data_IF_681926103835
#
_entry.id   IF_681926103835
#
_cell.length_a   1.000
_cell.length_b   1.000
_cell.length_c   1.000
_cell.angle_alpha   90.00
_cell.angle_beta   90.00
_cell.angle_gamma   90.00
#
_symmetry.space_group_name_H-M   'P 1'
#
loop_
_entity.id
_entity.type
_entity.pdbx_description
1 polymer ?
#
# COMPACT_ATOMS: atom_id res chain seq x y z
N UNK A 1 -15.90 30.51 -0.85
CA UNK A 1 -14.88 30.06 0.45
C UNK A 1 -15.11 30.10 1.87
N UNK A 2 -16.38 31.49 1.89
CA UNK A 2 -16.78 31.32 3.30
C UNK A 2 -17.50 30.90 4.02
N UNK A 3 -18.74 29.84 2.92
CA UNK A 3 -19.28 29.01 3.36
C UNK A 3 -18.82 27.91 3.75
N UNK A 4 -17.61 27.33 2.87
CA UNK A 4 -16.88 26.36 3.31
C UNK A 4 -15.81 26.25 4.63
N UNK A 5 -15.66 27.46 4.77
CA UNK A 5 -14.87 27.18 5.71
C UNK A 5 -16.08 27.27 6.99
N UNK A 6 -17.30 28.10 6.92
CA UNK A 6 -17.94 28.21 7.98
C UNK A 6 -18.59 26.91 8.21
N UNK A 7 -18.78 25.60 7.54
CA UNK A 7 -19.88 24.54 7.29
C UNK A 7 -18.74 23.69 7.61
N UNK A 8 -17.29 23.90 8.18
CA UNK A 8 -16.09 23.11 9.02
C UNK A 8 -16.00 23.71 10.33
N UNK A 9 -16.53 24.68 10.54
CA UNK A 9 -16.06 25.12 12.17
C UNK A 9 -17.22 25.58 12.67
N UNK A 10 -18.62 25.56 12.24
CA UNK A 10 -20.45 25.60 12.83
C UNK A 10 -20.39 23.78 12.73
N UNK A 11 -20.72 23.65 14.05
CA UNK A 11 -20.77 22.17 14.34
C UNK A 11 -22.88 22.01 13.76
N UNK A 12 -22.46 20.65 12.91
CA UNK A 12 -24.19 20.47 12.62
C UNK A 12 -25.07 20.58 13.78
N UNK A 13 -26.07 21.38 13.61
CA UNK A 13 -27.24 21.50 14.56
C UNK A 13 -28.27 20.69 14.42
N UNK A 14 -28.38 19.63 15.12
CA UNK A 14 -29.07 18.66 15.51
C UNK A 14 -29.70 18.04 16.17
N UNK A 15 -30.91 18.06 17.19
CA UNK A 15 -31.18 17.54 17.79
C UNK A 15 -32.19 16.36 17.52
N UNK A 16 -31.60 15.38 17.78
CA UNK A 16 -32.19 13.81 17.98
C UNK A 16 -31.39 13.21 19.19
N UNK A 17 -32.14 12.58 20.13
CA UNK A 17 -32.55 12.22 21.12
C UNK A 17 -31.90 10.78 21.02
N UNK A 18 -30.61 9.77 21.18
CA UNK A 18 -30.04 8.62 20.60
C UNK A 18 -28.50 8.81 20.44
N UNK A 19 -28.21 7.44 20.43
CA UNK A 19 -26.75 6.94 19.97
C UNK A 19 -26.72 6.96 18.81
N UNK A 20 -27.32 5.88 17.95
CA UNK A 20 -27.67 5.89 16.26
C UNK A 20 -28.79 5.17 16.10
N UNK A 21 -29.17 6.22 14.72
CA UNK A 21 -30.49 5.81 14.24
C UNK A 21 -30.10 4.71 13.41
N UNK A 22 -30.29 3.50 13.16
CA UNK A 22 -30.74 1.99 12.41
C UNK A 22 -31.34 2.59 11.47
N UNK A 23 -32.47 3.34 11.47
CA UNK A 23 -33.76 3.25 10.52
C UNK A 23 -33.06 4.09 8.97
N UNK A 24 -31.86 4.83 9.52
CA UNK A 24 -31.22 5.79 7.78
C UNK A 24 -31.09 5.04 7.43
N UNK A 25 -31.56 4.27 6.27
CA UNK A 25 -30.50 3.50 4.57
C UNK A 25 -29.32 4.24 4.68
N UNK A 26 -28.89 5.03 4.93
CA UNK A 26 -27.73 6.18 4.69
C UNK A 26 -26.82 5.43 5.70
N UNK A 27 -26.95 4.75 6.40
CA UNK A 27 -26.21 4.12 7.51
C UNK A 27 -25.42 2.87 6.82
N UNK A 28 -26.76 1.79 6.55
CA UNK A 28 -26.06 0.39 6.21
C UNK A 28 -25.67 0.74 4.29
N UNK A 29 -25.91 1.38 3.66
CA UNK A 29 -25.21 1.47 2.39
C UNK A 29 -23.56 2.48 3.12
N UNK A 30 -23.22 3.06 4.46
CA UNK A 30 -22.09 2.90 4.38
C UNK A 30 -21.69 1.78 5.27
N UNK A 31 -22.21 1.21 6.03
CA UNK A 31 -21.67 -0.47 6.16
C UNK A 31 -21.54 -1.31 5.30
N UNK A 32 -22.26 -1.30 4.42
CA UNK A 32 -21.76 -2.25 3.20
C UNK A 32 -20.41 -1.84 2.28
N UNK A 33 -20.68 -0.09 2.21
CA UNK A 33 -19.62 0.15 1.29
C UNK A 33 -17.98 0.05 1.90
N UNK A 34 -18.46 0.26 3.44
CA UNK A 34 -16.79 0.03 4.48
C UNK A 34 -16.59 -1.43 4.13
N UNK A 35 -17.07 -2.61 4.43
CA UNK A 35 -16.93 -3.98 4.01
C UNK A 35 -16.75 -4.19 2.76
N UNK A 36 -17.54 -3.86 1.96
CA UNK A 36 -16.94 -3.92 0.19
C UNK A 36 -15.92 -3.51 -0.50
N UNK A 37 -15.77 -2.49 -0.01
CA UNK A 37 -13.74 -2.25 -0.35
C UNK A 37 -12.72 -2.81 -0.07
N UNK A 38 -12.58 -3.52 0.99
CA UNK A 38 -11.19 -4.38 1.36
C UNK A 38 -11.54 -5.87 1.22
N UNK A 39 -13.21 -6.01 0.69
CA UNK A 39 -13.22 -7.35 -0.04
C UNK A 39 -13.11 -7.35 -0.97
N UNK A 40 -13.35 -6.10 -2.19
CA UNK A 40 -13.20 -6.38 -3.60
C UNK A 40 -11.79 -6.13 -3.64
N UNK A 41 -11.00 -5.65 -3.35
CA UNK A 41 -9.60 -5.20 -3.60
C UNK A 41 -8.80 -6.68 -3.11
N UNK A 42 -9.17 -7.69 -2.40
CA UNK A 42 -8.12 -8.51 -1.54
C UNK A 42 -8.87 -9.94 -3.03
N UNK A 43 -10.26 -9.65 -3.45
CA UNK A 43 -10.66 -11.04 -4.34
C UNK A 43 -10.36 -10.62 -5.32
N UNK A 44 -9.93 -9.34 -6.13
CA UNK A 44 -9.80 -8.94 -7.01
C UNK A 44 -8.23 -9.12 -7.77
N UNK A 45 -7.64 -8.72 -6.35
CA UNK A 45 -5.93 -8.90 -6.62
C UNK A 45 -5.67 -10.78 -6.24
N UNK A 46 -6.22 -11.41 -5.26
CA UNK A 46 -5.87 -12.74 -5.36
C UNK A 46 -6.47 -13.03 -6.85
N UNK A 47 -7.62 -13.20 -7.44
CA UNK A 47 -7.83 -13.48 -9.09
C UNK A 47 -6.72 -13.41 -9.56
N UNK A 48 -6.45 -11.72 -9.60
CA UNK A 48 -5.00 -11.36 -10.49
C UNK A 48 -3.91 -12.30 -10.42
N UNK A 49 -3.44 -12.73 -9.07
CA UNK A 49 -2.47 -13.47 -8.82
C UNK A 49 -1.97 -14.77 -9.32
N UNK A 50 -3.54 -15.18 -9.14
CA UNK A 50 -3.62 -17.20 -9.17
C UNK A 50 -4.33 -16.81 -10.89
N UNK A 51 -5.33 -16.41 -11.69
CA UNK A 51 -5.49 -16.40 -12.48
C UNK A 51 -4.82 -15.17 -13.76
N UNK A 52 -4.40 -14.06 -13.39
CA UNK A 52 -4.05 -13.53 -14.15
C UNK A 52 -4.93 -12.41 -14.97
N UNK A 53 -6.44 -12.38 -14.62
CA UNK A 53 -7.68 -12.07 -14.97
C UNK A 53 -7.51 -10.98 -15.92
N UNK A 54 -6.88 -9.77 -15.08
CA UNK A 54 -6.55 -8.90 -15.84
C UNK A 54 -5.76 -8.51 -16.76
N UNK A 55 -4.70 -9.03 -16.31
CA UNK A 55 -3.95 -8.99 -17.34
C UNK A 55 -3.58 -9.59 -18.84
N UNK A 56 -4.41 -11.20 -18.45
CA UNK A 56 -4.60 -11.29 -20.00
C UNK A 56 -5.89 -10.52 -20.61
N UNK A 57 -6.64 -10.13 -20.16
CA UNK A 57 -7.81 -9.21 -20.64
C UNK A 57 -7.39 -8.25 -21.83
N UNK A 58 -6.24 -7.51 -20.98
CA UNK A 58 -5.42 -6.50 -21.45
C UNK A 58 -4.31 -6.66 -21.95
N UNK A 59 -4.11 -8.39 -22.76
CA UNK A 59 -2.98 -8.22 -23.86
C UNK A 59 -1.88 -8.60 -23.13
N UNK A 60 -1.49 -8.88 -22.01
CA UNK A 60 -0.35 -8.67 -21.03
C UNK A 60 0.44 -8.12 -20.64
N UNK A 61 -0.66 -6.77 -20.63
CA UNK A 61 -0.16 -5.53 -19.58
C UNK A 61 -0.39 -5.09 -18.65
N UNK A 62 0.13 -5.59 -17.62
CA UNK A 62 0.21 -5.84 -16.75
C UNK A 62 0.32 -4.75 -15.77
N UNK A 63 1.39 -3.42 -15.86
CA UNK A 63 1.18 -2.02 -15.79
C UNK A 63 0.19 -1.35 -15.61
N UNK A 64 -0.62 -1.85 -17.02
CA UNK A 64 -1.64 -1.19 -17.42
C UNK A 64 -2.84 -1.38 -16.36
N UNK A 65 -2.96 -2.86 -16.33
CA UNK A 65 -3.78 -3.68 -15.16
C UNK A 65 -3.46 -3.04 -13.94
N UNK A 66 -2.82 -2.84 -13.34
CA UNK A 66 -2.39 -2.78 -12.29
C UNK A 66 -3.06 -1.14 -11.88
N UNK A 67 -2.42 -0.18 -12.57
CA UNK A 67 -3.09 1.19 -12.54
C UNK A 67 -4.59 1.68 -13.22
N UNK A 68 -5.11 0.26 -13.84
CA UNK A 68 -6.45 0.64 -13.58
C UNK A 68 -7.29 -0.16 -12.36
N UNK A 69 -6.58 -0.76 -12.02
CA UNK A 69 -6.71 -1.36 -10.54
C UNK A 69 -6.80 -0.85 -9.39
N UNK A 70 -5.69 0.45 -9.40
CA UNK A 70 -5.36 1.68 -8.31
C UNK A 70 -6.64 3.00 -8.61
N UNK A 71 -6.90 2.62 -9.68
CA UNK A 71 -7.81 3.95 -10.40
C UNK A 71 -8.83 3.59 -9.39
N UNK A 72 -9.32 2.45 -9.95
CA UNK A 72 -10.87 1.68 -9.55
C UNK A 72 -10.86 1.77 -7.55
N UNK A 73 -9.76 1.75 -7.09
CA UNK A 73 -9.64 1.13 -5.37
C UNK A 73 -9.40 2.69 -5.06
N UNK A 74 -9.05 2.88 -5.75
CA UNK A 74 -8.75 4.87 -5.42
C UNK A 74 -10.43 5.26 -5.45
N UNK A 75 -11.08 5.28 -6.61
CA UNK A 75 -12.59 5.90 -6.77
C UNK A 75 -13.05 5.51 -5.99
N UNK A 76 -13.46 3.76 -5.38
CA UNK A 76 -14.07 3.46 -4.60
C UNK A 76 -13.83 3.59 -3.06
N UNK A 77 -12.40 4.29 -2.71
CA UNK A 77 -12.21 5.10 -1.49
C UNK A 77 -12.76 6.25 -1.62
N UNK A 78 -12.97 7.20 -2.54
CA UNK A 78 -13.57 8.59 -2.69
C UNK A 78 -15.32 8.01 -2.60
N UNK A 79 -15.74 6.87 -2.96
CA UNK A 79 -17.27 6.67 -2.87
C UNK A 79 -17.32 6.50 -1.69
N UNK A 80 -16.54 5.90 -1.01
CA UNK A 80 -17.03 5.14 0.83
C UNK A 80 -16.97 6.04 1.48
N UNK A 81 -15.50 7.33 1.63
CA UNK A 81 -15.71 8.19 2.37
C UNK A 81 -16.92 9.44 2.03
N UNK A 82 -17.37 9.34 0.96
CA UNK A 82 -18.72 10.25 0.82
C UNK A 82 -19.87 9.25 0.91
N UNK A 83 -20.19 8.12 0.81
CA UNK A 83 -20.59 7.52 1.42
C UNK A 83 -20.98 7.68 3.04
N UNK A 84 -20.00 7.56 3.96
CA UNK A 84 -19.74 7.88 5.20
C UNK A 84 -20.25 9.14 5.81
N UNK A 85 -19.62 9.94 5.27
CA UNK A 85 -19.74 11.46 5.31
C UNK A 85 -21.39 11.94 5.35
N UNK A 86 -22.01 11.23 4.09
CA UNK A 86 -23.36 11.33 4.27
C UNK A 86 -24.37 10.84 5.20
N UNK A 87 -23.79 9.56 5.69
CA UNK A 87 -24.48 8.70 6.75
C UNK A 87 -24.37 9.50 8.04
N UNK A 88 -23.13 10.07 8.21
CA UNK A 88 -22.84 10.79 9.60
C UNK A 88 -23.64 11.76 9.28
N UNK A 89 -24.16 12.76 8.14
CA UNK A 89 -24.85 14.14 8.27
C UNK A 89 -26.76 13.42 9.34
N UNK A 90 -27.03 12.34 8.74
CA UNK A 90 -28.38 12.11 8.83
C UNK A 90 -28.50 10.94 10.28
N UNK A 91 -27.49 11.38 11.24
CA UNK A 91 -27.26 10.99 12.07
C UNK A 91 -27.58 11.79 13.49
N UNK A 92 -28.20 11.26 14.81
CA UNK A 92 -27.49 12.20 15.99
C UNK A 92 -26.81 12.77 16.51
N UNK A 93 -26.69 14.00 16.96
CA UNK A 93 -25.63 14.44 17.27
C UNK A 93 -25.40 14.30 18.63
N UNK A 94 -24.44 13.89 19.57
CA UNK A 94 -24.00 13.64 21.12
C UNK A 94 -23.54 14.84 21.35
N UNK A 95 -24.02 15.78 22.56
CA UNK A 95 -23.51 16.98 23.34
C UNK A 95 -22.24 16.71 24.29
N UNK A 96 -21.91 15.68 24.39
CA UNK A 96 -20.31 15.40 24.97
C UNK A 96 -19.31 15.73 23.85
N UNK A 97 -19.50 14.51 22.79
CA UNK A 97 -18.68 14.80 21.52
C UNK A 97 -18.39 16.42 21.13
N UNK A 98 -19.14 17.44 21.71
CA UNK A 98 -19.07 18.55 21.11
C UNK A 98 -18.10 19.89 21.53
N UNK A 99 -17.22 19.04 22.88
CA UNK A 99 -16.58 19.41 24.02
C UNK A 99 -15.25 20.28 22.81
N UNK A 100 -14.97 20.94 23.48
CA UNK A 100 -13.86 21.81 22.41
C UNK A 100 -12.55 20.42 22.47
N UNK A 101 -12.18 20.07 23.49
CA UNK A 101 -11.10 19.10 23.69
C UNK A 101 -11.18 18.44 22.77
N UNK A 102 -12.35 17.64 22.16
CA UNK A 102 -13.03 16.45 21.70
C UNK A 102 -12.65 17.00 19.99
N UNK A 103 -12.79 18.39 19.66
CA UNK A 103 -12.48 18.92 18.54
C UNK A 103 -11.25 18.94 18.00
N UNK A 104 -10.16 19.56 19.17
CA UNK A 104 -8.90 19.36 18.88
C UNK A 104 -8.47 17.57 18.76
N UNK A 105 -8.78 17.37 19.34
CA UNK A 105 -8.43 15.29 20.00
C UNK A 105 -8.46 14.92 18.20
N UNK A 106 -10.14 15.68 17.43
CA UNK A 106 -10.37 14.79 15.58
C UNK A 106 -9.22 15.70 15.00
N UNK A 107 -9.01 16.74 15.20
CA UNK A 107 -7.70 17.56 14.13
C UNK A 107 -6.67 17.00 14.32
N UNK A 108 -5.94 16.04 15.39
CA UNK A 108 -4.99 15.69 15.95
C UNK A 108 -5.06 14.58 15.08
N UNK A 109 -6.13 13.64 15.41
CA UNK A 109 -6.00 11.73 14.76
C UNK A 109 -6.54 12.36 13.04
N UNK A 110 -7.21 13.55 12.73
CA UNK A 110 -7.22 13.31 11.47
C UNK A 110 -5.59 13.55 10.72
N UNK A 111 -4.93 14.72 11.48
CA UNK A 111 -3.62 15.03 10.61
C UNK A 111 -2.51 14.14 10.74
N UNK A 112 -2.63 13.29 12.26
CA UNK A 112 -1.40 12.23 12.14
C UNK A 112 -1.83 11.03 11.19
N UNK A 113 -3.57 10.86 11.06
CA UNK A 113 -3.85 9.49 10.23
C UNK A 113 -3.48 9.74 8.50
N UNK A 114 -3.86 11.29 8.33
CA UNK A 114 -3.30 11.63 7.00
C UNK A 114 -1.79 11.62 6.79
N UNK A 115 -0.98 12.29 7.63
CA UNK A 115 0.63 11.61 7.82
C UNK A 115 0.62 10.33 7.28
N UNK A 116 0.12 9.73 8.31
CA UNK A 116 0.48 8.13 7.99
C UNK A 116 0.06 7.87 6.44
N UNK A 117 -1.09 7.82 6.22
CA UNK A 117 -1.48 7.25 4.98
C UNK A 117 -0.67 8.16 3.69
N UNK A 118 -0.46 9.16 3.65
CA UNK A 118 0.26 9.79 2.77
C UNK A 118 1.96 9.65 2.53
N UNK A 119 2.44 9.39 4.26
CA UNK A 119 3.77 8.67 3.88
C UNK A 119 4.07 7.30 3.51
N UNK A 120 2.80 6.24 3.79
CA UNK A 120 2.87 5.22 3.45
C UNK A 120 2.77 5.38 1.78
N UNK A 121 1.88 6.03 1.23
CA UNK A 121 1.86 5.84 -0.38
C UNK A 121 2.90 6.59 -1.38
N UNK A 122 3.87 7.56 -0.18
CA UNK A 122 4.73 8.20 -1.08
C UNK A 122 6.16 6.89 -0.65
N UNK A 123 6.14 6.34 -0.42
CA UNK A 123 7.18 5.22 0.07
C UNK A 123 6.98 3.86 -0.69
N UNK A 124 5.63 3.46 -0.69
CA UNK A 124 5.10 2.47 -1.67
C UNK A 124 5.02 2.91 -3.50
N UNK A 125 4.85 4.05 -3.57
CA UNK A 125 4.52 4.81 -4.79
C UNK A 125 2.67 3.47 -5.14
N UNK A 126 2.57 4.33 -6.29
CA UNK A 126 1.79 3.61 -6.76
C UNK A 126 1.17 2.20 -6.78
N UNK A 127 1.98 1.59 -7.33
CA UNK A 127 1.77 0.00 -8.06
C UNK A 127 1.94 -0.57 -6.27
N UNK A 128 2.92 -0.14 -5.32
CA UNK A 128 3.15 -0.76 -4.36
C UNK A 128 2.16 -0.56 -3.18
N UNK A 129 1.28 0.59 -3.26
CA UNK A 129 0.00 0.77 -2.71
C UNK A 129 -1.27 0.04 -3.07
N UNK A 130 -1.44 -0.08 -4.68
CA UNK A 130 -2.42 -1.07 -4.85
C UNK A 130 -2.63 -2.01 -5.54
N UNK A 131 -1.32 -3.13 -4.83
CA UNK A 131 -1.67 -4.15 -4.96
C UNK A 131 -0.74 -5.16 -6.25
N UNK A 132 0.53 -4.17 -6.40
CA UNK A 132 1.34 -4.35 -7.84
C UNK A 132 2.20 -5.95 -7.85
N UNK A 133 2.15 -5.96 -6.65
CA UNK A 133 2.42 -7.67 -6.14
C UNK A 133 1.68 -8.45 -7.13
N UNK A 134 0.60 -8.60 -6.92
CA UNK A 134 -0.39 -9.58 -7.62
C UNK A 134 -0.10 -9.48 -9.04
N UNK A 135 0.03 -8.47 -9.53
CA UNK A 135 0.61 -8.32 -11.08
C UNK A 135 2.37 -8.73 -11.02
N UNK A 136 2.62 -8.96 -10.34
CA UNK A 136 4.20 -9.64 -10.25
C UNK A 136 5.43 -8.59 -10.39
N UNK A 137 4.89 -7.16 -10.01
CA UNK A 137 5.63 -5.61 -9.86
C UNK A 137 6.05 -5.92 -8.78
N UNK A 138 7.04 -6.01 -8.57
CA UNK A 138 7.31 -6.70 -6.68
C UNK A 138 8.70 -5.62 -6.69
N UNK A 139 8.73 -4.78 -5.33
CA UNK A 139 9.84 -3.87 -4.95
C UNK A 139 10.55 -4.40 -4.88
N UNK A 140 11.81 -3.99 -4.86
CA UNK A 140 13.53 -4.56 -4.77
C UNK A 140 13.57 -4.74 -3.45
N UNK A 141 13.37 -4.20 -2.39
CA UNK A 141 13.47 -4.07 -1.03
C UNK A 141 12.11 -3.54 -0.25
N UNK A 142 11.59 -4.81 1.07
CA UNK A 142 10.74 -3.88 1.74
C UNK A 142 10.83 -2.71 2.21
N UNK A 143 10.10 -2.05 2.47
CA UNK A 143 10.19 -0.86 3.11
C UNK A 143 10.20 -0.47 4.87
N UNK A 144 11.09 -0.13 4.96
CA UNK A 144 11.35 0.03 6.68
C UNK A 144 11.00 1.39 7.36
N UNK A 145 11.71 1.97 6.58
CA UNK A 145 11.58 3.48 6.52
C UNK A 145 10.25 4.11 7.34
N UNK A 146 10.17 5.52 7.83
CA UNK A 146 8.76 6.20 8.05
C UNK A 146 7.74 5.86 7.25
N UNK A 147 6.43 5.59 7.01
CA UNK A 147 5.96 5.14 8.49
C UNK A 147 5.98 3.64 8.79
N UNK A 148 6.77 2.91 8.10
CA UNK A 148 6.97 1.62 8.66
C UNK A 148 7.36 1.12 9.55
N UNK A 149 8.29 2.02 10.06
CA UNK A 149 9.27 1.80 11.22
C UNK A 149 8.16 2.12 12.53
N UNK A 150 7.30 2.66 12.22
CA UNK A 150 6.43 2.88 13.43
C UNK A 150 5.01 1.87 13.94
N UNK A 151 4.64 1.59 12.37
CA UNK A 151 3.85 0.81 12.61
C UNK A 151 3.43 -0.43 11.26
N UNK A 152 3.25 -1.50 11.31
CA UNK A 152 3.07 -2.54 10.28
C UNK A 152 2.68 -2.41 9.21
N UNK A 153 0.87 -2.03 9.42
CA UNK A 153 0.29 -1.41 8.66
C UNK A 153 -0.07 0.28 8.63
N UNK A 154 1.04 1.02 8.21
CA UNK A 154 0.29 2.43 8.60
C UNK A 154 -0.78 3.10 7.68
N UNK A 155 -1.01 2.74 6.99
CA UNK A 155 -2.00 3.45 6.03
C UNK A 155 -3.44 2.34 6.53
N UNK A 156 -3.18 1.79 6.97
CA UNK A 156 -4.73 1.05 7.38
C UNK A 156 -4.80 1.70 9.01
N UNK A 157 -3.97 2.20 9.58
CA UNK A 157 -4.27 2.64 11.00
C UNK A 157 -4.53 3.83 10.91
N UNK A 158 -3.83 4.54 9.88
CA UNK A 158 -4.07 5.91 9.70
C UNK A 158 -5.19 6.34 8.69
N UNK A 159 -5.98 5.46 7.87
CA UNK A 159 -6.83 5.60 7.88
C UNK A 159 -8.34 5.49 8.71
N UNK A 160 -8.09 4.31 9.48
CA UNK A 160 -9.12 4.32 11.08
C UNK A 160 -9.07 5.79 11.57
N UNK A 161 -7.81 6.22 11.97
CA UNK A 161 -7.86 7.39 12.95
C UNK A 161 -8.65 8.50 12.03
N UNK A 162 -8.21 8.59 10.62
CA UNK A 162 -8.86 9.55 10.05
C UNK A 162 -10.44 9.19 10.12
N UNK A 163 -10.95 8.48 10.45
CA UNK A 163 -12.65 7.85 10.21
C UNK A 163 -12.83 8.42 11.65
N UNK A 164 -12.43 7.61 12.55
CA UNK A 164 -12.54 8.43 14.25
C UNK A 164 -12.59 9.69 14.39
N UNK A 165 -11.58 10.32 13.64
CA UNK A 165 -11.25 12.02 13.68
C UNK A 165 -12.23 12.67 13.13
N UNK A 166 -13.18 12.33 11.95
CA UNK A 166 -14.38 12.61 11.37
C UNK A 166 -15.25 12.18 12.14
N UNK A 167 -15.46 11.20 12.44
CA UNK A 167 -16.31 10.91 13.44
C UNK A 167 -16.70 11.76 14.60
N UNK A 168 -15.55 12.01 15.28
CA UNK A 168 -15.45 13.60 16.45
C UNK A 168 -15.75 14.42 15.88
N UNK A 169 -15.24 15.07 14.60
CA UNK A 169 -15.53 16.45 14.19
C UNK A 169 -16.69 16.91 14.23
N UNK A 170 -17.55 15.52 13.52
CA UNK A 170 -18.73 16.14 13.48
C UNK A 170 -20.00 15.39 14.60
N UNK A 171 -19.33 14.98 16.11
CA UNK A 171 -20.10 14.84 17.16
C UNK A 171 -21.10 13.50 16.95
N UNK A 172 -20.64 12.37 16.12
CA UNK A 172 -21.46 11.56 15.79
C UNK A 172 -21.20 9.89 16.50
N UNK A 173 -22.01 9.61 17.15
CA UNK A 173 -21.24 8.53 17.61
C UNK A 173 -21.17 6.97 17.12
N UNK A 174 -22.46 7.19 15.86
CA UNK A 174 -22.74 6.26 14.89
C UNK A 174 -21.15 6.51 13.81
N UNK A 175 -20.46 7.24 13.71
CA UNK A 175 -19.50 7.65 13.13
C UNK A 175 -18.63 6.48 13.85
N UNK A 176 -18.22 6.54 15.39
CA UNK A 176 -17.42 6.20 16.43
C UNK A 176 -17.34 4.44 15.78
N UNK A 177 -18.63 3.83 15.81
CA UNK A 177 -19.13 2.56 15.84
C UNK A 177 -18.74 2.39 14.30
N UNK A 178 -19.00 2.90 13.21
CA UNK A 178 -18.56 2.95 11.81
C UNK A 178 -16.94 2.81 11.82
N UNK A 179 -16.53 3.49 12.27
CA UNK A 179 -15.15 3.66 12.69
C UNK A 179 -14.28 2.20 12.82
N UNK A 180 -14.97 1.58 14.30
CA UNK A 180 -14.72 0.02 14.83
C UNK A 180 -14.46 -0.39 13.78
N UNK A 181 -15.84 -0.62 12.84
CA UNK A 181 -16.09 -1.42 11.57
C UNK A 181 -15.21 -1.31 10.86
N UNK A 182 -14.76 -0.09 10.40
CA UNK A 182 -13.62 0.01 9.70
C UNK A 182 -12.43 -0.71 10.17
N UNK A 183 -11.94 -0.57 11.00
CA UNK A 183 -10.74 -1.28 11.96
C UNK A 183 -10.75 -2.60 11.61
N UNK A 184 -12.22 -3.31 12.57
CA UNK A 184 -12.19 -4.86 12.42
C UNK A 184 -12.06 -5.13 10.72
N UNK A 185 -12.88 -4.63 9.72
CA UNK A 185 -12.66 -4.72 7.97
C UNK A 185 -11.13 -5.09 7.89
N UNK A 186 -10.45 -3.86 7.87
CA UNK A 186 -9.31 -4.00 8.10
C UNK A 186 -8.19 -4.91 8.29
N UNK A 187 -8.09 -5.11 9.86
CA UNK A 187 -8.04 -6.49 10.81
C UNK A 187 -8.15 -7.74 9.89
N UNK A 188 -9.50 -8.03 9.44
CA UNK A 188 -9.95 -8.97 8.82
C UNK A 188 -8.77 -9.17 7.30
N UNK A 189 -9.01 -8.17 6.46
CA UNK A 189 -8.40 -8.10 5.58
C UNK A 189 -6.64 -8.31 5.03
N UNK A 190 -6.20 -7.43 6.10
CA UNK A 190 -5.00 -8.25 6.84
C UNK A 190 -4.16 -9.36 6.75
N UNK A 191 -5.22 -10.40 7.55
CA UNK A 191 -5.68 -11.63 7.77
C UNK A 191 -4.84 -12.98 6.59
N UNK A 192 -5.30 -12.06 5.11
CA UNK A 192 -5.71 -12.13 4.26
C UNK A 192 -4.28 -11.56 3.22
N UNK A 193 -4.12 -10.34 3.71
CA UNK A 193 -3.13 -9.83 2.69
C UNK A 193 -2.13 -10.01 2.82
N UNK A 194 -1.50 -10.26 4.25
CA UNK A 194 -0.34 -10.48 4.81
C UNK A 194 0.45 -11.28 4.36
N UNK A 195 0.12 -12.54 4.66
CA UNK A 195 0.59 -13.90 4.02
C UNK A 195 0.32 -14.00 3.11
N UNK A 196 -0.26 -13.57 2.29
CA UNK A 196 -0.13 -13.83 0.53
C UNK A 196 1.13 -12.96 0.15
N UNK A 197 0.91 -11.52 0.55
CA UNK A 197 2.60 -10.63 -0.14
C UNK A 197 3.65 -11.33 0.55
N UNK A 198 3.50 -11.35 1.56
CA UNK A 198 4.78 -12.30 2.05
C UNK A 198 5.16 -13.36 1.58
N UNK A 199 4.01 -14.59 1.17
CA UNK A 199 4.57 -15.50 0.45
C UNK A 199 5.09 -15.16 -1.38
N UNK A 200 4.21 -14.33 -1.72
CA UNK A 200 4.85 -13.88 -3.30
C UNK A 200 6.62 -13.24 -3.19
N UNK A 201 6.56 -12.53 -2.10
CA UNK A 201 7.90 -12.04 -1.74
C UNK A 201 8.98 -13.02 -1.20
N UNK A 202 8.99 -14.24 -0.81
CA UNK A 202 9.48 -15.16 -0.61
C UNK A 202 10.04 -16.16 -1.61
N UNK A 203 9.07 -16.32 -2.44
CA UNK A 203 8.94 -16.88 -3.70
C UNK A 203 10.06 -16.26 -4.74
N UNK A 204 10.34 -14.97 -4.88
CA UNK A 204 10.54 -14.11 -5.57
C UNK A 204 12.04 -13.83 -5.31
N UNK A 205 12.31 -13.95 -3.48
CA UNK A 205 13.81 -14.31 -3.41
C UNK A 205 14.28 -15.17 -3.50
N UNK A 206 13.69 -16.60 -3.35
CA UNK A 206 14.14 -17.85 -3.30
C UNK A 206 14.27 -17.85 -5.46
N UNK A 207 13.39 -17.63 -6.28
CA UNK A 207 13.77 -17.43 -7.77
C UNK A 207 15.32 -16.53 -7.88
N UNK A 208 15.22 -15.51 -7.41
CA UNK A 208 16.61 -14.52 -7.39
C UNK A 208 17.62 -15.53 -7.15
N UNK A 209 18.10 -16.08 -5.67
CA UNK A 209 19.00 -16.94 -5.34
C UNK A 209 18.97 -18.45 -6.62
N UNK A 210 17.88 -18.59 -7.12
CA UNK A 210 18.29 -20.16 -8.30
C UNK A 210 18.98 -19.65 -9.68
N UNK A 211 18.73 -18.38 -9.81
CA UNK A 211 18.86 -17.84 -11.47
C UNK A 211 21.03 -18.34 -11.53
N UNK A 212 21.57 -17.69 -10.79
CA UNK A 212 22.70 -17.57 -10.98
C UNK A 212 23.71 -18.87 -10.56
N UNK A 213 22.83 -19.98 -9.82
CA UNK A 213 23.08 -20.86 -10.03
C UNK A 213 22.51 -21.91 -11.57
N UNK A 214 21.54 -21.67 -12.07
CA UNK A 214 20.63 -21.95 -13.13
C UNK A 214 22.04 -21.99 -14.04
N UNK A 215 22.07 -20.37 -14.11
CA UNK A 215 23.12 -19.75 -15.66
C UNK A 215 24.38 -20.51 -15.12
N UNK A 216 25.21 -20.58 -14.56
CA UNK A 216 26.24 -21.52 -13.71
C UNK A 216 26.30 -22.82 -14.17
N UNK A 217 25.55 -23.30 -14.05
CA UNK A 217 25.09 -24.87 -14.51
C UNK A 217 24.56 -24.84 -16.20
N UNK A 218 24.54 -23.91 -16.86
CA UNK A 218 24.07 -24.02 -18.01
C UNK A 218 25.26 -23.11 -18.80
N UNK A 219 26.13 -22.41 -18.34
CA UNK A 219 27.43 -21.99 -19.15
C UNK A 219 28.08 -23.23 -19.50
N UNK A 220 28.49 -23.25 -20.82
CA UNK A 220 29.14 -24.26 -21.31
C UNK A 220 31.06 -24.44 -20.42
N UNK A 221 31.27 -25.60 -20.14
CA UNK A 221 32.47 -25.83 -19.19
C UNK A 221 33.80 -24.98 -20.23
N UNK A 222 34.14 -24.37 -19.99
CA UNK A 222 35.42 -23.74 -21.05
C UNK A 222 36.11 -24.77 -20.33
N UNK A 223 36.59 -25.30 -21.87
CA UNK A 223 37.77 -26.48 -21.73
C UNK A 223 38.70 -26.39 -21.22
N UNK A 224 39.13 -27.42 -20.16
CA UNK A 224 40.68 -27.52 -20.08
C UNK A 224 41.77 -27.20 -20.68
N UNK A 225 42.89 -26.54 -20.61
CA UNK A 225 43.66 -25.86 -21.39
C UNK A 225 44.64 -27.06 -22.11
N UNK A 226 44.29 -27.00 -23.13
CA UNK A 226 45.29 -28.27 -23.68
C UNK A 226 47.00 -27.73 -23.48
N UNK A 227 47.70 -28.51 -22.41
CA UNK A 227 49.17 -28.47 -22.47
C UNK A 227 49.58 -28.97 -23.71
N UNK A 228 50.21 -28.28 -24.93
CA UNK A 228 51.03 -28.65 -26.20
C UNK A 228 52.04 -28.80 -25.48
N UNK A 229 52.45 -29.79 -25.78
CA UNK A 229 54.02 -30.06 -25.72
C UNK A 229 54.94 -29.88 -26.44
N UNK A 230 55.65 -28.95 -27.05
CA UNK A 230 56.34 -28.43 -28.05
C UNK A 230 57.70 -28.05 -27.68
N UNK A 231 58.68 -28.81 -27.73
CA UNK A 231 59.85 -28.83 -27.35
C UNK A 231 60.95 -27.66 -28.77
N UNK A 232 61.18 -26.93 -29.10
CA UNK A 232 62.71 -26.84 -29.66
C UNK A 232 63.20 -25.35 -29.83
N UNK A 233 64.04 -24.94 -29.53
CA UNK A 233 65.62 -23.71 -30.35
C UNK A 233 65.21 -22.31 -29.68
N UNK A 234 66.55 -21.70 -30.17
CA UNK A 234 66.31 -20.42 -29.45
C UNK A 234 66.80 -19.11 -30.52
N UNK A 235 67.08 -17.56 -29.81
CA UNK A 235 67.15 -17.01 -30.31
C UNK A 235 65.59 -15.87 -30.62
N UNK A 236 66.09 -14.40 -30.47
CA UNK A 236 66.88 -13.44 -29.95
C UNK A 236 66.02 -12.37 -29.74
N UNK A 237 66.42 -11.27 -28.91
CA UNK A 237 66.06 -9.95 -28.69
C UNK A 237 64.85 -9.24 -28.90
N UNK A 238 64.67 -8.73 -27.85
CA UNK A 238 64.39 -7.45 -27.38
C UNK A 238 63.36 -7.13 -26.10
N UNK A 239 63.99 -6.12 -25.19
CA UNK A 239 62.70 -6.02 -24.19
C UNK A 239 62.10 -4.49 -24.03
N UNK A 240 61.49 -4.05 -23.08
CA UNK A 240 60.16 -4.28 -22.76
C UNK A 240 59.76 -2.72 -22.70
N UNK A 241 58.19 -2.88 -22.52
CA UNK A 241 57.51 -1.89 -22.16
C UNK A 241 56.22 -2.22 -21.08
N UNK A 242 56.19 -1.68 -19.93
CA UNK A 242 55.19 -1.25 -18.83
C UNK A 242 54.10 -1.02 -18.87
N UNK A 243 52.72 -1.02 -18.62
CA UNK A 243 51.50 -0.12 -18.41
C UNK A 243 51.14 -0.49 -16.97
N UNK A 244 51.09 -0.10 -16.12
CA UNK A 244 50.74 0.63 -14.84
C UNK A 244 49.12 0.11 -14.83
N UNK A 245 48.71 -0.14 -13.99
CA UNK A 245 47.51 -0.30 -13.25
C UNK A 245 47.43 1.37 -11.92
N UNK A 246 46.94 2.24 -12.58
CA UNK A 246 46.22 3.20 -11.31
C UNK A 246 44.56 3.11 -11.36
N UNK A 247 44.46 2.96 -9.66
CA UNK A 247 43.51 2.72 -8.96
C UNK A 247 42.96 4.15 -9.13
N UNK A 248 41.78 4.47 -9.52
CA UNK A 248 40.65 5.34 -8.38
C UNK A 248 39.67 5.00 -8.01
N UNK A 249 39.53 5.60 -6.25
CA UNK A 249 38.25 4.95 -5.59
C UNK A 249 37.04 6.56 -5.88
N UNK A 250 35.92 6.17 -5.78
CA UNK A 250 35.36 6.65 -4.76
C UNK A 250 34.53 7.89 -5.67
N UNK A 251 32.63 7.85 -5.72
CA UNK A 251 31.79 8.90 -4.90
C UNK A 251 30.65 8.28 -4.83
N UNK A 252 30.20 8.02 -3.53
CA UNK A 252 29.45 8.67 -2.65
C UNK A 252 27.84 8.26 -2.67
#
# INVERSE_FOLDING_TARGET
MSEFVSTWFTPPVGVQKGWVDFSKSSFWIAVVSILFNPTFWNIVAQNEYRNKSITRLLGGRRYLGCYLLAFTIFTLGILRDHLYQRALEEQPVHTMLMHPAVRVLAVVLIASGTVFVLSSMWMLGITGTYLGDYFGILMDHMVTGFPFSVLNDPMYVGSTLNFVGVALWYARPSGLLLSVLVWVTYRVALCFESPFTANIYREAAEKRKEKPVQEARRAPSAAAPAISSHEDGPSSSHAPYAARYQTRQRAL
#
